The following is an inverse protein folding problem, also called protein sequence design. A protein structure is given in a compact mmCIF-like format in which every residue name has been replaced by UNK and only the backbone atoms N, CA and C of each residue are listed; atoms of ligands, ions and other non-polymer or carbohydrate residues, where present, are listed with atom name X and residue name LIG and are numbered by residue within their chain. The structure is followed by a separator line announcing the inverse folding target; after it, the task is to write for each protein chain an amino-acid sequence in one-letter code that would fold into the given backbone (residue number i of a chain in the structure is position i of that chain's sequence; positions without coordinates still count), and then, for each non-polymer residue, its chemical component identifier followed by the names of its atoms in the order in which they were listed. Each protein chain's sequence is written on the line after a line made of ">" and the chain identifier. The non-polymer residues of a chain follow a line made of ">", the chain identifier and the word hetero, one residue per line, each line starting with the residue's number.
data_IF_281925913150
#
_entry.id   IF_281925913150
#
_cell.length_a   1.000
_cell.length_b   1.000
_cell.length_c   1.000
_cell.angle_alpha   90.00
_cell.angle_beta   90.00
_cell.angle_gamma   90.00
#
_symmetry.space_group_name_H-M   'P 1'
#
loop_
_entity.id
_entity.type
_entity.pdbx_description
1 polymer ?
#
# COMPACT_ATOMS: atom_id res chain seq x y z
N UNK A 1 -1.93 10.10 23.30
CA UNK A 1 -0.34 10.28 22.79
C UNK A 1 -1.03 8.87 21.73
N UNK A 2 -1.20 9.27 20.45
CA UNK A 2 -1.91 8.47 19.17
C UNK A 2 -1.52 9.67 17.86
N UNK A 3 -0.77 10.22 17.75
CA UNK A 3 -0.56 11.15 16.31
C UNK A 3 1.27 11.20 16.13
N UNK A 4 1.87 10.26 15.79
CA UNK A 4 3.33 10.34 15.59
C UNK A 4 3.74 10.50 14.25
N UNK A 5 4.06 10.96 13.54
CA UNK A 5 4.97 11.08 11.96
C UNK A 5 4.93 9.88 11.42
N UNK A 6 4.38 10.45 10.06
CA UNK A 6 5.38 10.09 8.71
C UNK A 6 4.58 10.75 7.71
N UNK A 7 4.82 12.39 7.34
CA UNK A 7 4.36 13.03 6.04
C UNK A 7 5.36 12.30 5.16
N UNK A 8 4.25 11.64 4.20
CA UNK A 8 4.74 10.66 2.90
C UNK A 8 4.56 12.02 1.52
N UNK A 9 5.69 13.11 1.65
CA UNK A 9 5.60 13.89 0.77
C UNK A 9 5.67 13.13 -0.69
N UNK A 10 4.28 13.23 -1.59
CA UNK A 10 3.96 12.42 -3.05
C UNK A 10 5.11 13.50 -4.03
N UNK A 11 5.91 12.76 -4.43
CA UNK A 11 6.76 13.49 -5.61
C UNK A 11 5.74 13.52 -6.57
N UNK A 12 5.46 14.01 -7.35
CA UNK A 12 4.69 14.87 -8.50
C UNK A 12 6.30 14.48 -9.30
N UNK A 13 6.31 13.44 -10.67
CA UNK A 13 7.18 13.39 -11.63
C UNK A 13 5.98 13.50 -12.62
N UNK A 14 6.78 15.03 -12.95
CA UNK A 14 6.51 15.76 -14.08
C UNK A 14 7.64 15.15 -15.15
N UNK A 15 6.32 14.47 -16.40
CA UNK A 15 6.89 14.60 -17.55
C UNK A 15 5.78 14.70 -18.45
N UNK A 16 5.65 15.68 -19.23
CA UNK A 16 5.44 15.45 -21.13
C UNK A 16 3.56 16.63 -21.32
N UNK A 17 4.06 17.91 -21.62
CA UNK A 17 3.65 18.24 -22.73
C UNK A 17 1.85 17.93 -22.82
N UNK A 18 1.23 19.02 -22.29
CA UNK A 18 0.15 19.43 -22.92
C UNK A 18 -0.44 20.49 -22.31
N UNK A 19 -0.71 21.64 -23.51
CA UNK A 19 -0.94 23.09 -23.23
C UNK A 19 -2.49 23.03 -22.92
N UNK A 20 -3.08 23.15 -22.41
CA UNK A 20 -4.73 23.46 -22.02
C UNK A 20 -5.08 24.37 -21.15
N UNK A 21 -5.16 25.73 -21.56
CA UNK A 21 -5.36 26.80 -21.07
C UNK A 21 -7.25 26.98 -20.67
N UNK A 22 -7.27 26.18 -19.32
CA UNK A 22 -8.55 25.84 -18.62
C UNK A 22 -8.94 26.47 -17.87
N UNK A 23 -9.56 27.65 -17.56
CA UNK A 23 -10.13 28.50 -16.77
C UNK A 23 -10.72 27.69 -15.29
N UNK A 24 -10.06 27.23 -14.59
CA UNK A 24 -10.33 26.17 -13.78
C UNK A 24 -10.25 27.36 -12.28
N UNK A 25 -11.82 27.42 -11.89
CA UNK A 25 -12.39 28.69 -10.76
C UNK A 25 -11.37 28.12 -9.53
N UNK A 26 -10.48 28.90 -9.11
CA UNK A 26 -9.73 28.58 -7.82
C UNK A 26 -10.58 28.92 -6.43
N UNK A 27 -11.87 28.35 -6.46
CA UNK A 27 -13.01 28.66 -5.42
C UNK A 27 -11.52 28.63 -4.15
N UNK A 28 -11.64 29.16 -2.92
CA UNK A 28 -10.80 28.45 -1.66
C UNK A 28 -11.70 27.50 -1.11
N UNK A 29 -11.07 26.22 -1.72
CA UNK A 29 -11.79 24.83 -0.90
C UNK A 29 -11.31 24.59 0.25
N UNK A 30 -11.84 24.75 1.28
CA UNK A 30 -11.08 23.80 2.43
C UNK A 30 -10.77 22.39 1.73
N UNK A 31 -9.20 21.84 2.21
CA UNK A 31 -8.66 20.70 1.60
C UNK A 31 -9.39 19.68 2.85
N UNK A 32 -10.19 18.39 2.15
CA UNK A 32 -10.27 17.30 3.35
C UNK A 32 -9.16 16.91 4.53
N UNK A 33 -8.12 17.49 4.63
CA UNK A 33 -7.31 17.22 6.07
C UNK A 33 -7.65 18.52 7.22
N UNK A 34 -8.03 19.75 6.30
CA UNK A 34 -8.32 20.66 7.35
C UNK A 34 -9.15 20.54 7.66
N UNK A 35 -10.28 20.03 6.84
CA UNK A 35 -12.07 19.88 7.36
C UNK A 35 -11.36 18.39 8.67
N UNK A 36 -11.05 17.76 8.51
CA UNK A 36 -10.75 16.64 9.28
C UNK A 36 -9.87 17.12 10.64
N UNK A 37 -8.91 17.83 10.78
CA UNK A 37 -8.11 18.66 11.75
C UNK A 37 -9.00 19.47 12.59
N UNK A 38 -9.65 20.43 11.77
CA UNK A 38 -11.15 21.02 12.38
C UNK A 38 -11.91 20.43 13.39
N UNK A 39 -12.45 19.36 12.55
CA UNK A 39 -13.65 18.50 13.51
C UNK A 39 -12.80 17.84 14.73
N UNK A 40 -11.71 17.58 14.29
CA UNK A 40 -10.93 17.19 15.93
C UNK A 40 -10.81 17.91 16.79
N UNK A 41 -9.98 19.33 16.69
CA UNK A 41 -10.47 20.00 16.87
C UNK A 41 -11.77 20.71 18.22
N UNK A 42 -12.68 20.81 17.26
CA UNK A 42 -13.83 21.14 17.92
C UNK A 42 -14.58 19.70 18.92
N UNK A 43 -14.19 18.49 18.05
CA UNK A 43 -14.62 17.71 19.21
C UNK A 43 -13.07 17.50 20.68
N UNK A 44 -11.94 17.68 20.54
CA UNK A 44 -11.67 18.07 21.54
C UNK A 44 -12.59 19.10 22.64
N UNK A 45 -12.98 20.07 21.61
CA UNK A 45 -13.65 21.49 22.52
C UNK A 45 -14.59 20.84 23.23
N UNK A 46 -15.66 20.17 22.41
CA UNK A 46 -16.64 19.58 23.26
C UNK A 46 -16.11 18.43 24.29
N UNK A 47 -15.03 17.95 24.23
CA UNK A 47 -15.25 16.95 25.62
C UNK A 47 -14.54 17.66 26.69
N UNK A 48 -13.91 19.13 26.90
CA UNK A 48 -13.77 19.98 27.79
C UNK A 48 -15.15 20.59 28.25
N UNK A 49 -15.59 21.22 27.77
CA UNK A 49 -17.15 21.65 27.70
C UNK A 49 -18.11 20.76 28.48
N UNK A 50 -17.91 19.44 27.97
CA UNK A 50 -18.78 18.12 28.78
C UNK A 50 -17.96 17.87 29.92
N UNK A 51 -16.62 17.94 30.24
CA UNK A 51 -16.18 17.50 31.29
C UNK A 51 -16.15 18.82 32.53
N UNK A 52 -16.37 19.84 31.93
CA UNK A 52 -16.89 21.06 32.97
C UNK A 52 -17.65 20.96 33.38
N UNK A 53 -19.28 21.16 32.06
CA UNK A 53 -20.21 20.81 32.67
C UNK A 53 -20.53 19.99 33.59
N UNK A 54 -20.25 18.30 33.43
CA UNK A 54 -20.29 17.26 34.63
C UNK A 54 -19.59 18.07 35.95
N UNK A 55 -18.43 18.62 36.04
CA UNK A 55 -18.10 19.20 37.76
C UNK A 55 -18.86 20.16 37.93
N UNK A 56 -19.67 20.98 37.34
CA UNK A 56 -20.45 22.01 37.71
C UNK A 56 -21.69 21.14 37.93
N UNK A 57 -22.10 20.10 37.58
CA UNK A 57 -23.56 19.79 38.15
C UNK A 57 -23.39 18.45 39.69
N UNK A 58 -21.48 17.76 39.29
CA UNK A 58 -21.56 17.88 40.60
C UNK A 58 -21.67 18.24 41.58
N UNK A 59 -20.83 19.39 41.66
CA UNK A 59 -20.96 20.80 42.64
C UNK A 59 -22.41 21.06 43.44
N UNK A 60 -23.61 21.56 41.80
CA UNK A 60 -24.83 21.70 41.85
C UNK A 60 -25.42 20.48 43.14
N UNK A 61 -25.40 19.46 42.28
CA UNK A 61 -25.78 18.08 43.39
C UNK A 61 -25.50 18.10 45.44
N UNK A 62 -24.32 18.13 45.20
CA UNK A 62 -23.54 18.37 46.92
C UNK A 62 -24.15 19.42 47.18
N UNK A 63 -24.19 20.85 46.42
CA UNK A 63 -24.64 21.96 47.35
C UNK A 63 -26.71 22.08 47.40
N UNK A 64 -27.39 21.23 46.44
CA UNK A 64 -28.60 20.70 46.84
C UNK A 64 -28.88 19.90 48.07
N UNK A 65 -27.78 19.02 48.19
CA UNK A 65 -28.20 17.89 49.36
C UNK A 65 -27.35 18.76 50.12
N UNK A 66 -26.30 19.64 50.52
CA UNK A 66 -26.66 20.88 51.88
C UNK A 66 -27.75 21.41 51.99
N UNK A 67 -28.26 21.99 51.07
CA UNK A 67 -29.57 22.99 51.54
C UNK A 67 -30.59 22.14 52.07
N UNK A 68 -30.97 21.01 51.47
CA UNK A 68 -31.35 19.77 52.24
C UNK A 68 -31.28 19.26 53.48
N UNK A 69 -29.96 19.44 54.02
CA UNK A 69 -29.79 19.15 55.27
C UNK A 69 -30.17 20.33 55.80
N UNK A 70 -30.01 21.45 55.85
CA UNK A 70 -30.08 22.51 56.83
C UNK A 70 -31.39 22.78 56.73
N UNK A 71 -32.66 22.86 55.41
CA UNK A 71 -33.88 22.91 56.08
C UNK A 71 -34.20 21.80 56.85
N UNK A 72 -34.23 20.83 56.94
CA UNK A 72 -34.56 19.55 57.52
C UNK A 72 -33.97 19.62 59.27
N UNK A 73 -32.79 20.43 59.54
CA UNK A 73 -32.49 20.92 60.81
C UNK A 73 -32.75 22.11 61.11
N UNK A 74 -33.94 22.64 60.96
CA UNK A 74 -33.81 24.46 61.17
C UNK A 74 -32.76 25.11 61.17
N UNK A 75 -31.72 25.24 60.56
CA UNK A 75 -30.56 26.16 60.71
C UNK A 75 -30.99 27.17 60.52
N UNK A 76 -30.06 28.25 60.92
CA UNK A 76 -30.51 29.54 61.10
C UNK A 76 -30.64 30.41 59.54
N UNK A 77 -31.49 30.95 59.29
CA UNK A 77 -32.10 31.67 58.30
C UNK A 77 -30.97 32.03 57.67
N UNK A 78 -30.52 33.05 57.74
CA UNK A 78 -29.24 33.45 57.06
C UNK A 78 -28.16 32.51 55.70
N UNK A 79 -28.13 31.35 56.89
CA UNK A 79 -27.22 30.10 56.45
C UNK A 79 -27.64 29.17 55.24
N UNK A 80 -29.44 29.28 55.55
CA UNK A 80 -30.03 28.72 54.32
C UNK A 80 -30.28 29.57 53.17
N UNK A 81 -30.39 30.41 53.05
CA UNK A 81 -30.24 31.96 52.10
C UNK A 81 -29.00 31.85 51.24
N UNK A 82 -27.74 31.96 52.63
CA UNK A 82 -26.88 31.64 51.62
C UNK A 82 -26.40 30.60 50.49
N UNK A 83 -26.64 29.62 50.93
CA UNK A 83 -27.06 28.07 50.44
C UNK A 83 -27.65 28.21 49.21
N UNK A 84 -28.66 28.71 49.36
CA UNK A 84 -29.79 29.18 48.12
C UNK A 84 -29.18 29.14 46.99
N UNK A 85 -28.48 30.72 47.44
CA UNK A 85 -28.15 31.81 46.37
C UNK A 85 -27.05 30.83 45.68
N UNK A 86 -26.34 30.41 46.69
CA UNK A 86 -25.15 29.33 45.94
C UNK A 86 -25.69 28.25 45.01
N UNK A 87 -26.81 27.46 44.65
CA UNK A 87 -27.33 26.77 44.36
C UNK A 87 -27.77 27.25 43.36
N UNK A 88 -28.91 28.49 42.86
CA UNK A 88 -29.28 29.79 42.05
C UNK A 88 -28.24 29.79 41.26
N UNK A 89 -26.51 30.08 41.78
CA UNK A 89 -25.62 30.57 40.54
C UNK A 89 -25.53 29.32 39.92
N UNK A 90 -25.16 27.98 40.74
CA UNK A 90 -24.62 26.97 39.74
C UNK A 90 -26.01 26.67 39.06
N UNK A 91 -27.28 26.51 39.22
CA UNK A 91 -28.14 26.26 38.05
C UNK A 91 -27.88 27.37 36.99
N UNK A 92 -27.59 28.43 36.97
CA UNK A 92 -27.08 29.63 35.84
C UNK A 92 -25.56 29.22 35.20
N UNK A 93 -25.06 28.56 35.63
CA UNK A 93 -23.51 27.49 35.25
C UNK A 93 -23.79 26.70 34.35
N UNK A 94 -24.64 26.13 35.25
CA UNK A 94 -25.08 24.40 34.24
C UNK A 94 -25.85 25.07 33.26
N UNK A 95 -26.35 26.12 33.20
CA UNK A 95 -27.34 26.41 32.03
C UNK A 95 -26.77 27.03 31.03
N UNK A 96 -25.27 27.73 31.30
CA UNK A 96 -24.28 28.07 30.30
C UNK A 96 -23.62 27.24 29.99
N UNK A 97 -23.17 26.27 30.52
CA UNK A 97 -22.58 25.14 30.06
C UNK A 97 -23.28 24.51 29.22
N UNK A 98 -24.47 24.22 29.18
CA UNK A 98 -25.00 23.36 28.37
C UNK A 98 -25.12 24.39 27.01
N UNK A 99 -25.52 25.52 27.26
CA UNK A 99 -25.31 26.45 25.73
C UNK A 99 -23.79 26.19 25.00
N UNK A 100 -22.79 26.47 25.66
CA UNK A 100 -21.72 26.43 25.45
C UNK A 100 -21.60 24.91 24.42
N UNK A 101 -22.24 23.69 25.10
CA UNK A 101 -22.19 22.32 25.07
C UNK A 101 -22.98 22.16 23.05
N UNK A 102 -24.21 22.98 23.58
CA UNK A 102 -24.97 23.03 22.29
C UNK A 102 -24.34 23.69 20.78
N UNK A 103 -23.80 24.90 21.39
CA UNK A 103 -23.18 26.06 19.92
C UNK A 103 -21.91 24.94 19.85
N UNK A 104 -20.87 24.25 20.47
CA UNK A 104 -20.05 23.25 19.58
C UNK A 104 -20.64 22.45 18.81
N UNK A 105 -21.35 21.63 19.41
CA UNK A 105 -22.21 20.20 19.36
C UNK A 105 -22.36 20.44 17.60
N UNK A 106 -23.36 21.76 17.41
CA UNK A 106 -23.86 22.97 16.47
C UNK A 106 -23.02 22.96 15.25
N UNK A 107 -21.93 23.69 15.90
CA UNK A 107 -20.85 23.68 14.75
C UNK A 107 -20.28 22.61 14.03
N UNK A 108 -20.00 21.42 15.14
CA UNK A 108 -19.24 19.95 14.34
C UNK A 108 -20.41 19.25 13.92
N UNK A 109 -21.99 19.60 13.53
CA UNK A 109 -22.89 19.23 12.80
C UNK A 109 -23.00 20.20 11.83
N UNK A 110 -22.41 21.48 11.50
CA UNK A 110 -22.46 22.36 10.45
C UNK A 110 -21.37 21.94 9.62
N UNK A 111 -20.06 21.59 10.05
CA UNK A 111 -18.65 21.03 9.68
C UNK A 111 -18.73 19.48 9.04
N UNK A 112 -19.57 18.86 9.27
CA UNK A 112 -19.77 17.25 8.68
C UNK A 112 -20.78 17.40 7.97
N UNK A 113 -21.66 18.19 7.70
CA UNK A 113 -22.82 18.26 6.93
C UNK A 113 -22.52 19.41 5.70
N UNK A 114 -22.27 20.10 5.74
CA UNK A 114 -22.14 21.51 4.80
C UNK A 114 -20.20 21.34 4.31
N UNK A 115 -19.23 20.44 4.82
CA UNK A 115 -17.92 20.42 4.11
C UNK A 115 -17.68 19.05 4.14
N UNK A 116 -17.49 18.18 5.46
CA UNK A 116 -17.15 17.00 5.12
C UNK A 116 -18.10 15.89 4.22
N UNK A 117 -19.50 15.58 4.70
CA UNK A 117 -20.20 14.76 3.39
C UNK A 117 -20.09 15.50 1.76
N UNK A 118 -20.06 16.33 1.45
CA UNK A 118 -19.87 16.88 0.20
C UNK A 118 -18.24 15.97 -0.56
N UNK A 119 -17.13 16.37 0.65
CA UNK A 119 -15.96 15.79 0.34
C UNK A 119 -15.64 14.73 0.14
N UNK A 120 -16.29 13.67 0.95
CA UNK A 120 -16.49 12.53 0.70
C UNK A 120 -17.23 11.80 -0.08
N UNK A 121 -18.36 12.42 -1.03
CA UNK A 121 -19.13 12.43 -1.94
C UNK A 121 -18.07 12.22 -2.90
N UNK A 122 -17.51 13.51 -3.43
CA UNK A 122 -16.64 13.32 -4.41
C UNK A 122 -14.87 12.83 -4.47
N UNK A 123 -14.58 12.46 -3.06
CA UNK A 123 -14.16 11.09 -2.77
C UNK A 123 -14.42 10.10 -3.42
N UNK A 124 -15.47 9.55 -3.07
CA UNK A 124 -16.20 8.38 -3.82
C UNK A 124 -15.95 8.15 -5.15
N UNK A 125 -16.62 9.23 -5.62
CA UNK A 125 -16.47 9.65 -6.93
C UNK A 125 -15.04 9.29 -7.95
N UNK A 126 -14.55 10.33 -7.10
CA UNK A 126 -12.74 10.01 -7.25
C UNK A 126 -12.29 8.61 -7.71
N UNK A 127 -12.86 7.77 -6.74
CA UNK A 127 -11.95 6.59 -7.10
C UNK A 127 -12.60 5.95 -7.43
N UNK A 128 -14.07 5.77 -7.38
CA UNK A 128 -15.04 5.46 -8.86
C UNK A 128 -14.04 5.76 -10.25
N UNK A 129 -13.70 6.76 -10.41
CA UNK A 129 -13.67 7.14 -11.98
C UNK A 129 -12.36 6.18 -11.65
N UNK A 130 -10.92 6.91 -10.98
CA UNK A 130 -10.07 6.33 -10.78
C UNK A 130 -9.32 4.80 -11.21
N UNK A 131 -10.61 3.72 -10.80
CA UNK A 131 -10.97 2.65 -10.80
C UNK A 131 -11.25 1.94 -11.93
N UNK A 132 -12.24 2.58 -12.52
CA UNK A 132 -12.55 2.71 -13.86
C UNK A 132 -11.79 2.75 -14.73
N UNK A 133 -10.44 3.40 -14.79
CA UNK A 133 -9.46 3.90 -15.77
C UNK A 133 -8.25 2.58 -15.47
N UNK A 134 -7.95 2.62 -14.22
CA UNK A 134 -7.17 1.52 -13.80
C UNK A 134 -7.69 0.17 -14.45
N UNK A 135 -9.08 -0.43 -14.54
CA UNK A 135 -9.72 -1.19 -14.34
C UNK A 135 -9.84 -1.60 -16.14
N UNK A 136 -10.18 -0.56 -16.84
CA UNK A 136 -9.85 -0.27 -18.33
C UNK A 136 -8.00 -0.53 -19.02
N UNK A 137 -7.48 -0.08 -18.34
CA UNK A 137 -5.44 0.22 -18.66
C UNK A 137 -5.34 -1.65 -18.37
N UNK A 138 -5.53 -1.96 -17.29
CA UNK A 138 -5.34 -3.25 -16.77
C UNK A 138 -6.15 -4.57 -17.99
N UNK A 139 -7.09 -4.45 -18.41
CA UNK A 139 -7.86 -5.12 -19.52
C UNK A 139 -7.01 -4.71 -20.50
N UNK A 140 -6.34 -4.30 -21.07
CA UNK A 140 -5.57 -3.76 -22.37
C UNK A 140 -4.40 -4.36 -22.13
N UNK A 141 -3.62 -5.07 -20.87
CA UNK A 141 -2.42 -5.34 -20.55
C UNK A 141 -2.44 -6.11 -20.37
N UNK A 142 -3.95 -6.98 -19.73
CA UNK A 142 -3.86 -8.31 -19.82
C UNK A 142 -3.91 -9.35 -21.17
N UNK A 143 -4.77 -8.42 -22.16
CA UNK A 143 -4.82 -8.94 -23.12
C UNK A 143 -3.60 -8.78 -24.17
N UNK A 144 -2.53 -8.18 -23.97
CA UNK A 144 -0.78 -8.36 -24.71
C UNK A 144 -0.45 -9.13 -23.89
N UNK A 145 -0.82 -9.24 -22.45
CA UNK A 145 0.05 -10.36 -21.67
C UNK A 145 -0.16 -11.68 -22.09
N UNK A 146 -1.85 -12.23 -22.35
CA UNK A 146 -2.51 -13.33 -22.93
C UNK A 146 -1.82 -13.84 -24.20
N UNK A 147 -1.41 -12.76 -25.32
CA UNK A 147 -0.81 -13.45 -26.42
C UNK A 147 0.84 -13.84 -25.99
N UNK A 148 1.65 -13.60 -24.73
CA UNK A 148 2.72 -14.45 -24.56
C UNK A 148 2.46 -15.66 -24.21
N UNK A 149 1.52 -16.24 -24.19
CA UNK A 149 1.36 -17.62 -24.39
C UNK A 149 1.66 -18.53 -26.04
N UNK A 150 1.29 -17.89 -26.57
CA UNK A 150 1.91 -18.04 -27.97
C UNK A 150 3.25 -17.81 -28.70
N UNK A 151 4.00 -16.98 -27.97
CA UNK A 151 5.57 -16.92 -27.96
C UNK A 151 6.39 -18.29 -27.64
N UNK A 152 6.24 -18.70 -29.17
CA UNK A 152 6.97 -20.23 -29.54
C UNK A 152 8.76 -19.73 -29.97
N UNK A 153 9.37 -18.93 -29.03
CA UNK A 153 10.79 -18.53 -29.06
C UNK A 153 11.53 -19.57 -28.52
N UNK A 154 12.80 -20.35 -29.68
CA UNK A 154 13.66 -20.85 -28.99
C UNK A 154 14.64 -20.09 -28.21
N UNK A 155 14.65 -20.50 -26.98
CA UNK A 155 15.00 -19.66 -25.89
C UNK A 155 16.95 -19.47 -26.85
N UNK A 156 17.30 -18.35 -26.21
CA UNK A 156 18.45 -17.56 -26.96
C UNK A 156 19.69 -18.28 -26.00
N UNK A 157 21.03 -18.72 -26.82
CA UNK A 157 21.86 -19.46 -26.22
C UNK A 157 23.05 -18.53 -25.14
N UNK A 158 22.74 -16.84 -25.73
CA UNK A 158 23.42 -15.76 -25.38
C UNK A 158 23.58 -15.70 -23.49
N UNK A 159 24.81 -15.28 -23.34
CA UNK A 159 25.17 -15.23 -21.57
C UNK A 159 24.11 -14.14 -21.32
N UNK A 160 24.34 -13.78 -20.19
CA UNK A 160 23.68 -12.93 -19.60
C UNK A 160 23.98 -11.66 -19.97
N UNK A 161 24.09 -10.61 -20.65
CA UNK A 161 24.88 -9.20 -20.25
C UNK A 161 24.53 -8.04 -19.20
N UNK A 162 25.26 -7.31 -18.66
CA UNK A 162 25.25 -6.79 -17.61
C UNK A 162 24.15 -5.63 -18.30
N UNK A 163 23.40 -5.57 -19.19
CA UNK A 163 22.35 -4.62 -19.01
C UNK A 163 21.05 -5.18 -18.63
N UNK A 164 20.72 -7.06 -19.48
CA UNK A 164 20.15 -7.99 -18.71
C UNK A 164 20.27 -7.83 -17.70
N UNK A 165 21.47 -7.94 -16.72
CA UNK A 165 21.43 -7.93 -15.49
C UNK A 165 21.04 -6.88 -14.56
N UNK A 166 21.19 -5.54 -15.30
CA UNK A 166 20.71 -3.92 -14.54
C UNK A 166 19.17 -4.14 -14.40
N UNK A 167 19.10 -4.04 -15.91
CA UNK A 167 16.96 -4.65 -16.35
C UNK A 167 16.34 -5.46 -15.07
N UNK A 168 16.74 -6.54 -15.14
CA UNK A 168 16.08 -7.02 -13.95
C UNK A 168 16.17 -7.10 -12.35
N UNK A 169 17.30 -6.46 -12.04
CA UNK A 169 17.49 -5.49 -10.82
C UNK A 169 16.29 -4.51 -10.88
N UNK A 170 16.12 -3.52 -11.79
CA UNK A 170 15.56 -2.68 -11.68
C UNK A 170 13.79 -2.95 -11.53
N UNK A 171 13.73 -3.99 -12.67
CA UNK A 171 12.78 -4.83 -12.46
C UNK A 171 12.18 -4.97 -11.06
N UNK A 172 12.96 -5.98 -10.02
CA UNK A 172 12.91 -6.44 -8.77
C UNK A 172 12.64 -5.10 -7.90
N UNK A 173 13.23 -4.06 -8.07
CA UNK A 173 12.86 -3.11 -7.13
C UNK A 173 11.51 -2.14 -7.54
N UNK A 174 11.32 -2.07 -8.54
CA UNK A 174 10.07 -1.71 -8.78
C UNK A 174 8.94 -2.38 -8.64
N UNK A 175 8.88 -3.85 -8.77
CA UNK A 175 7.86 -4.71 -8.44
C UNK A 175 7.49 -4.93 -6.83
N UNK A 176 9.19 -4.74 -6.18
CA UNK A 176 8.85 -4.73 -4.48
C UNK A 176 7.90 -3.08 -4.12
N UNK A 177 8.54 -1.94 -4.86
CA UNK A 177 7.89 -0.75 -4.60
C UNK A 177 6.38 -0.39 -5.28
N UNK A 178 5.90 -1.21 -6.07
CA UNK A 178 4.60 -1.24 -6.88
C UNK A 178 3.89 -2.33 -5.15
N UNK A 179 4.43 -3.46 -4.64
CA UNK A 179 4.18 -4.04 -3.97
C UNK A 179 3.46 -2.97 -3.02
N UNK A 180 4.68 -2.91 -2.11
CA UNK A 180 4.45 -2.11 -1.05
C UNK A 180 3.56 -0.56 -1.03
N UNK A 181 3.62 -0.05 -2.11
CA UNK A 181 2.93 1.15 -2.67
C UNK A 181 0.99 0.27 -2.37
N UNK A 182 0.84 -0.59 -3.40
CA UNK A 182 -0.67 -1.42 -3.48
C UNK A 182 -1.15 -1.88 -1.92
N UNK A 183 -0.41 -2.24 -1.19
CA UNK A 183 -0.40 -2.75 0.25
C UNK A 183 -1.07 -1.34 1.13
N UNK A 184 -0.38 -0.47 1.05
CA UNK A 184 -0.28 0.78 1.74
C UNK A 184 -1.46 1.66 1.37
N UNK A 185 -1.54 1.82 -0.15
CA UNK A 185 -2.94 1.96 -0.50
C UNK A 185 -4.22 1.52 0.06
N UNK A 186 -4.35 -0.05 -0.25
CA UNK A 186 -5.35 0.22 0.39
C UNK A 186 -5.69 -0.36 2.15
N UNK A 187 -4.48 -0.34 2.66
CA UNK A 187 -4.86 -0.37 4.25
C UNK A 187 -5.43 1.17 4.63
N UNK A 188 -4.47 1.98 3.81
CA UNK A 188 -4.31 3.86 4.31
C UNK A 188 -6.25 3.81 3.72
N UNK A 189 -7.09 3.57 2.86
CA UNK A 189 -8.48 3.41 2.96
C UNK A 189 -8.90 3.04 3.64
N UNK A 190 -8.99 1.81 4.25
CA UNK A 190 -9.40 1.05 5.09
C UNK A 190 -9.12 2.21 6.66
N UNK A 191 -8.38 1.76 7.54
CA UNK A 191 -8.01 2.51 8.14
C UNK A 191 -8.98 3.99 8.22
N UNK A 192 -8.62 4.74 7.24
CA UNK A 192 -9.20 5.98 6.81
C UNK A 192 -11.06 5.88 7.10
N UNK A 193 -11.69 5.21 6.19
CA UNK A 193 -12.90 4.44 6.28
C UNK A 193 -13.78 4.41 7.62
N UNK A 194 -12.67 3.33 8.39
CA UNK A 194 -13.04 2.69 9.80
C UNK A 194 -13.05 3.81 11.14
N UNK A 195 -11.82 4.55 10.73
CA UNK A 195 -11.65 5.62 11.93
C UNK A 195 -12.86 6.45 11.89
N UNK A 196 -13.10 6.91 10.72
CA UNK A 196 -14.54 7.93 10.37
C UNK A 196 -15.96 7.11 10.69
N UNK A 197 -16.19 6.29 9.95
CA UNK A 197 -17.47 5.35 10.73
C UNK A 197 -17.59 4.97 11.92
N UNK A 198 -16.27 4.49 12.82
CA UNK A 198 -16.22 4.81 13.90
C UNK A 198 -16.53 6.08 14.82
N UNK A 199 -15.98 6.96 13.94
CA UNK A 199 -16.09 8.34 15.01
C UNK A 199 -17.98 8.85 14.82
N UNK A 200 -18.36 8.23 13.64
CA UNK A 200 -19.65 9.24 13.23
C UNK A 200 -21.08 8.19 14.08
N UNK A 201 -20.34 6.98 14.02
CA UNK A 201 -21.40 5.61 15.60
C UNK A 201 -21.21 6.19 16.50
N UNK A 202 -20.05 6.64 16.91
CA UNK A 202 -20.09 7.35 18.52
C UNK A 202 -20.44 8.77 18.64
N UNK A 203 -20.32 9.68 17.28
CA UNK A 203 -21.20 10.94 17.68
C UNK A 203 -22.61 10.71 17.15
N UNK A 204 -23.12 10.06 16.48
CA UNK A 204 -24.93 10.00 16.53
C UNK A 204 -25.41 8.99 16.93
N UNK A 205 -24.74 7.89 17.50
CA UNK A 205 -25.45 6.99 17.63
C UNK A 205 -25.33 6.34 19.66
N UNK A 206 -24.40 6.51 20.61
CA UNK A 206 -23.57 6.67 21.81
C UNK A 206 -24.94 7.22 23.22
N UNK A 207 -25.18 8.81 22.56
CA UNK A 207 -25.16 9.49 23.93
C UNK A 207 -27.29 9.61 23.73
N UNK A 208 -28.00 9.12 22.86
CA UNK A 208 -29.55 9.57 22.80
C UNK A 208 -29.99 8.02 23.50
N UNK A 209 -30.59 8.03 24.91
CA UNK A 209 -31.10 7.53 25.77
C UNK A 209 -32.77 7.42 25.14
N UNK A 210 -33.21 8.51 24.24
CA UNK A 210 -34.52 8.69 24.13
C UNK A 210 -34.97 7.39 22.38
N UNK A 211 -35.75 6.74 22.95
CA UNK A 211 -35.80 5.97 21.46
C UNK A 211 -36.85 6.34 20.35
N UNK A 212 -37.68 7.56 20.67
CA UNK A 212 -38.15 8.64 19.73
C UNK A 212 -37.28 9.07 19.16
N UNK A 213 -35.88 9.71 19.24
CA UNK A 213 -34.67 10.24 18.83
C UNK A 213 -34.14 9.65 18.04
N UNK A 214 -34.30 8.44 17.81
CA UNK A 214 -33.45 7.18 16.85
C UNK A 214 -33.80 6.84 15.69
N UNK A 215 -34.86 7.28 15.47
CA UNK A 215 -35.81 7.36 13.91
C UNK A 215 -35.63 8.58 12.88
N UNK A 216 -35.04 9.10 13.48
CA UNK A 216 -34.60 10.54 12.88
C UNK A 216 -33.44 10.46 11.90
N UNK A 217 -32.02 9.59 12.67
CA UNK A 217 -31.38 9.78 12.33
C UNK A 217 -30.49 8.65 11.49
N UNK A 218 -31.19 8.56 10.28
CA UNK A 218 -30.24 8.09 9.27
C UNK A 218 -29.51 8.84 8.35
N UNK A 219 -28.23 9.21 9.07
CA UNK A 219 -27.56 10.42 8.42
C UNK A 219 -26.85 9.83 7.69
N UNK A 220 -27.18 10.30 6.53
CA UNK A 220 -26.29 10.20 4.94
C UNK A 220 -25.06 9.57 4.76
N UNK A 221 -24.42 10.96 5.52
CA UNK A 221 -23.35 10.63 5.97
C UNK A 221 -22.66 9.24 6.26
N UNK A 222 -23.48 8.46 7.17
CA UNK A 222 -23.14 7.46 8.08
C UNK A 222 -23.30 6.43 6.90
N UNK A 223 -24.66 5.92 6.63
CA UNK A 223 -24.87 5.52 5.55
C UNK A 223 -24.14 5.11 4.26
N UNK A 224 -23.24 6.56 3.68
CA UNK A 224 -22.76 6.32 3.11
C UNK A 224 -20.81 5.44 3.45
N UNK A 225 -20.72 6.36 4.43
CA UNK A 225 -19.32 5.39 5.19
C UNK A 225 -19.72 3.75 5.42
N UNK A 226 -20.64 3.24 5.95
CA UNK A 226 -20.76 2.18 6.01
C UNK A 226 -20.79 1.45 4.41
N UNK A 227 -21.33 1.65 3.89
CA UNK A 227 -21.23 1.12 2.32
C UNK A 227 -19.65 1.35 1.56
N UNK A 228 -19.33 2.19 2.00
CA UNK A 228 -17.87 2.23 1.64
C UNK A 228 -16.87 1.61 2.46
N UNK A 229 -16.96 1.14 3.71
CA UNK A 229 -16.66 0.51 4.69
C UNK A 229 -16.47 -1.22 4.26
N UNK A 230 -17.89 -1.54 3.36
CA UNK A 230 -18.50 -2.45 3.06
C UNK A 230 -17.49 -2.98 1.97
N UNK A 231 -17.96 -1.75 0.97
CA UNK A 231 -17.16 -1.85 -0.70
C UNK A 231 -15.87 -2.75 -0.75
N UNK A 232 -15.25 -2.02 0.40
CA UNK A 232 -13.33 -2.40 1.13
C UNK A 232 -13.11 -3.28 1.51
N UNK A 233 -14.40 -3.82 2.45
CA UNK A 233 -14.10 -4.88 3.37
C UNK A 233 -13.95 -6.23 2.42
N UNK A 234 -14.91 -6.12 1.24
CA UNK A 234 -15.51 -7.23 0.64
C UNK A 234 -14.46 -7.40 -1.21
N UNK A 235 -13.19 -6.15 -0.90
CA UNK A 235 -12.32 -6.46 -2.26
C UNK A 235 -11.17 -7.23 -1.91
N UNK A 236 -10.66 -8.23 -2.77
CA UNK A 236 -9.91 -8.98 -3.12
C UNK A 236 -8.68 -8.52 -3.13
N UNK A 237 -8.33 -7.69 -2.20
CA UNK A 237 -6.97 -7.28 -1.81
C UNK A 237 -6.13 -8.06 -1.69
N UNK A 238 -6.14 -9.59 -0.89
CA UNK A 238 -5.13 -9.84 -0.54
C UNK A 238 -5.06 -10.83 -2.20
N UNK A 239 -5.87 -11.18 -2.79
CA UNK A 239 -5.73 -11.99 -4.04
C UNK A 239 -4.51 -11.46 -4.83
N UNK A 240 -5.02 -10.05 -5.59
CA UNK A 240 -4.08 -8.88 -5.89
C UNK A 240 -2.49 -8.96 -5.40
N UNK A 241 -2.17 -8.63 -4.05
CA UNK A 241 -1.16 -8.69 -3.05
C UNK A 241 -0.26 -9.60 -3.75
N UNK A 242 -0.89 -10.66 -3.11
CA UNK A 242 -0.04 -12.22 -3.35
C UNK A 242 0.41 -12.45 -5.24
N UNK A 243 -0.85 -11.91 -5.83
CA UNK A 243 -0.11 -12.28 -7.34
C UNK A 243 1.13 -11.14 -7.27
N UNK A 244 0.96 -9.75 -7.10
CA UNK A 244 2.26 -8.72 -7.34
C UNK A 244 3.57 -9.41 -6.32
N UNK A 245 3.25 -10.20 -5.77
CA UNK A 245 4.38 -10.55 -4.81
C UNK A 245 4.68 -12.27 -4.74
N UNK A 246 4.02 -12.97 -5.72
CA UNK A 246 4.63 -14.01 -6.46
C UNK A 246 5.59 -13.98 -7.18
N UNK A 247 5.05 -12.38 -8.26
CA UNK A 247 5.94 -11.90 -9.56
C UNK A 247 7.37 -11.70 -8.76
N UNK A 248 7.12 -10.52 -7.94
CA UNK A 248 8.90 -10.33 -7.02
C UNK A 248 8.76 -11.52 -7.33
N UNK A 249 8.67 -12.98 -6.00
CA UNK A 249 9.48 -13.38 -6.00
C UNK A 249 10.03 -14.54 -6.86
N UNK A 250 9.05 -14.77 -8.32
CA UNK A 250 9.63 -15.17 -9.51
C UNK A 250 10.98 -14.35 -10.23
N UNK A 251 10.65 -13.25 -10.22
CA UNK A 251 11.92 -12.18 -10.57
C UNK A 251 13.26 -12.41 -9.71
N UNK A 252 13.24 -12.18 -8.40
CA UNK A 252 14.49 -12.34 -7.22
C UNK A 252 14.76 -14.13 -7.89
N UNK A 253 14.34 -15.10 -8.04
CA UNK A 253 15.00 -16.10 -8.54
C UNK A 253 16.07 -16.31 -9.65
N UNK A 254 15.54 -15.20 -10.54
CA UNK A 254 15.87 -14.77 -11.65
C UNK A 254 17.05 -14.02 -11.68
N UNK A 255 17.02 -13.10 -10.57
CA UNK A 255 18.21 -12.48 -10.32
C UNK A 255 19.53 -13.20 -9.77
N UNK A 256 18.79 -14.23 -8.60
CA UNK A 256 19.89 -15.22 -7.88
C UNK A 256 20.41 -16.20 -9.04
N UNK A 257 19.69 -16.53 -9.96
CA UNK A 257 19.93 -17.49 -11.34
C UNK A 257 21.22 -16.55 -12.27
N UNK A 258 20.82 -15.35 -12.50
CA UNK A 258 21.54 -14.58 -13.13
C UNK A 258 23.20 -14.14 -12.80
N UNK A 259 22.78 -14.73 -11.24
CA UNK A 259 24.16 -14.39 -10.22
C UNK A 259 25.24 -15.89 -10.01
N UNK A 260 24.41 -16.40 -9.83
CA UNK A 260 25.34 -17.85 -10.70
C UNK A 260 25.61 -17.98 -11.44
N UNK A 261 24.80 -18.19 -12.75
CA UNK A 261 25.12 -17.90 -14.18
C UNK A 261 26.55 -17.27 -14.56
N UNK A 262 26.69 -15.85 -14.21
CA UNK A 262 27.75 -15.10 -13.87
C UNK A 262 28.99 -15.81 -12.95
N UNK A 263 28.86 -16.07 -11.79
CA UNK A 263 30.16 -16.72 -11.44
C UNK A 263 30.45 -18.21 -11.82
N UNK A 264 29.70 -18.70 -12.50
CA UNK A 264 30.32 -19.94 -13.88
C UNK A 264 30.53 -19.77 -14.84
N UNK A 265 30.08 -18.39 -15.05
CA UNK A 265 31.12 -17.74 -16.30
C UNK A 265 32.90 -17.36 -16.09
N UNK A 266 32.70 -17.05 -14.74
CA UNK A 266 33.99 -16.87 -14.16
C UNK A 266 34.81 -18.11 -13.79
N UNK A 267 34.35 -18.96 -13.28
CA UNK A 267 35.13 -20.48 -13.45
C UNK A 267 35.32 -20.87 -14.90
N UNK A 268 34.41 -21.16 -15.53
CA UNK A 268 34.74 -21.67 -17.53
C UNK A 268 35.70 -20.37 -17.84
N UNK A 269 35.65 -19.43 -18.31
CA UNK A 269 36.96 -18.52 -18.15
C UNK A 269 38.24 -18.88 -17.60
N UNK A 270 38.46 -19.01 -16.00
CA UNK A 270 39.05 -19.53 -15.29
C UNK A 270 40.11 -20.74 -15.88
N UNK A 271 39.48 -21.44 -15.86
CA UNK A 271 39.54 -22.93 -16.64
C UNK A 271 40.18 -23.06 -17.89
N UNK A 272 39.45 -22.04 -18.71
CA UNK A 272 39.91 -22.10 -20.09
C UNK A 272 41.18 -21.33 -20.42
N UNK A 273 41.39 -19.83 -19.45
CA UNK A 273 42.94 -19.30 -18.85
C UNK A 273 44.37 -20.18 -18.83
N UNK A 274 43.61 -21.02 -17.68
CA UNK A 274 44.64 -21.84 -17.25
C UNK A 274 44.77 -23.02 -18.39
N UNK A 275 44.43 -23.84 -19.48
CA UNK A 275 44.25 -24.39 -20.40
C UNK A 275 45.43 -23.26 -21.44
N UNK A 276 44.94 -22.56 -21.43
CA UNK A 276 45.97 -21.69 -22.53
C UNK A 276 47.25 -21.68 -22.13
N UNK A 277 47.39 -21.12 -20.87
CA UNK A 277 49.21 -20.75 -20.54
C UNK A 277 49.89 -22.18 -20.55
N UNK A 278 48.98 -23.48 -19.99
CA UNK A 278 49.65 -25.20 -20.13
C UNK A 278 49.47 -25.37 -21.71
N UNK A 279 49.41 -25.19 -22.29
CA UNK A 279 49.10 -25.09 -24.07
C UNK A 279 50.38 -24.39 -24.71
N UNK A 280 50.58 -23.72 -24.30
CA UNK A 280 51.08 -22.34 -24.93
C UNK A 280 52.80 -22.89 -24.02
N UNK A 281 52.30 -23.23 -22.68
CA UNK A 281 53.88 -24.04 -22.17
C UNK A 281 54.59 -25.00 -22.50
N UNK A 282 53.25 -25.80 -23.00
CA UNK A 282 53.58 -27.44 -23.74
C UNK A 282 54.12 -26.99 -25.16
N UNK A 283 53.52 -26.24 -26.02
CA UNK A 283 54.27 -25.90 -27.80
C UNK A 283 55.51 -25.08 -27.98
N UNK A 284 55.85 -24.40 -26.76
CA UNK A 284 57.12 -24.26 -26.15
C UNK A 284 58.14 -25.12 -25.96
N UNK A 285 57.52 -25.93 -24.99
CA UNK A 285 58.63 -27.62 -24.79
C UNK A 285 58.82 -28.32 -26.20
N UNK A 286 57.45 -28.46 -26.73
CA UNK A 286 57.70 -29.35 -28.11
C UNK A 286 58.38 -28.73 -29.03
N UNK A 287 58.70 -27.10 -29.28
CA UNK A 287 59.56 -26.37 -29.91
C UNK A 287 60.93 -26.50 -29.61
N UNK A 288 61.15 -26.54 -28.35
CA UNK A 288 62.87 -26.95 -27.82
C UNK A 288 63.28 -28.43 -28.26
N UNK A 289 62.34 -29.19 -27.86
CA UNK A 289 62.76 -30.48 -28.72
C UNK A 289 62.57 -31.12 -29.96
N UNK A 290 62.51 -30.29 -31.17
CA UNK A 290 62.12 -30.79 -32.06
C UNK A 290 62.75 -31.49 -32.70
N UNK A 291 62.81 -32.44 -33.83
CA UNK A 291 62.85 -33.84 -34.42
C UNK A 291 64.04 -34.00 -34.76
N UNK A 292 65.27 -33.04 -33.57
CA UNK A 292 66.63 -33.18 -33.53
C UNK A 292 67.34 -33.44 -32.36
N UNK A 293 66.87 -33.23 -31.14
CA UNK A 293 67.28 -33.16 -30.07
C UNK A 293 67.47 -34.48 -29.69
N UNK A 294 68.81 -34.98 -29.63
CA UNK A 294 69.25 -35.86 -28.99
C UNK A 294 69.36 -35.86 -27.19
N UNK A 295 69.21 -36.79 -26.45
CA UNK A 295 69.29 -36.71 -25.07
C UNK A 295 70.73 -37.07 -24.78
N UNK A 296 71.51 -36.18 -24.54
CA UNK A 296 72.89 -36.03 -23.71
C UNK A 296 72.60 -37.11 -22.43
N UNK A 297 73.49 -38.84 -22.82
CA UNK A 297 73.47 -39.71 -22.27
C UNK A 297 74.69 -39.71 -20.95
N UNK A 298 73.96 -38.59 -20.04
CA UNK A 298 74.58 -38.63 -18.39
C UNK A 298 74.13 -38.52 -17.62
N UNK A 299 73.35 -39.57 -16.76
CA UNK A 299 73.25 -39.49 -15.27
C UNK A 299 72.07 -38.71 -14.47
N UNK A 300 70.82 -39.35 -15.01
CA UNK A 300 70.02 -39.21 -13.75
C UNK A 300 69.22 -40.14 -14.00
N UNK A 301 69.13 -41.30 -12.83
CA UNK A 301 68.08 -42.22 -13.14
C UNK A 301 66.24 -41.41 -12.40
N UNK A 302 65.36 -41.32 -13.31
CA UNK A 302 64.36 -41.23 -12.88
C UNK A 302 63.41 -40.90 -15.02
N UNK A 303 63.63 -42.12 -15.21
CA UNK A 303 63.12 -42.03 -16.58
C UNK A 303 61.05 -41.35 -16.57
N UNK A 304 61.21 -40.34 -16.86
CA UNK A 304 59.71 -40.00 -17.13
C UNK A 304 60.16 -39.04 -18.39
N UNK A 305 59.66 -39.38 -19.15
CA UNK A 305 59.34 -38.18 -20.33
C UNK A 305 58.17 -36.98 -20.06
N UNK A 306 59.20 -35.62 -20.15
CA UNK A 306 58.78 -34.68 -19.49
C UNK A 306 57.58 -33.90 -20.48
N UNK A 307 58.03 -34.32 -21.56
CA UNK A 307 56.90 -33.85 -22.77
C UNK A 307 55.66 -34.47 -22.23
N UNK A 308 55.62 -36.21 -22.11
CA UNK A 308 54.78 -36.46 -22.31
C UNK A 308 53.83 -36.45 -20.83
N UNK A 309 54.40 -36.48 -19.90
CA UNK A 309 53.73 -35.10 -18.53
C UNK A 309 53.00 -34.33 -18.52
N UNK A 310 53.55 -33.40 -19.55
CA UNK A 310 53.07 -31.81 -19.64
C UNK A 310 51.93 -31.98 -20.58
N UNK A 311 51.91 -33.48 -21.24
CA UNK A 311 50.66 -33.59 -22.60
C UNK A 311 49.49 -34.14 -21.73
N UNK A 312 50.00 -34.95 -20.84
CA UNK A 312 48.52 -35.51 -20.10
C UNK A 312 48.42 -34.19 -18.82
N UNK A 313 48.73 -33.49 -18.32
CA UNK A 313 48.36 -32.54 -17.47
C UNK A 313 47.35 -31.40 -18.95
N UNK A 314 47.96 -31.16 -19.76
CA UNK A 314 47.16 -30.23 -21.02
C UNK A 314 45.86 -31.14 -21.42
N UNK A 315 45.21 -32.64 -21.26
CA UNK A 315 44.50 -33.19 -21.29
C UNK A 315 43.82 -33.32 -20.38
N UNK A 316 44.08 -33.28 -19.27
CA UNK A 316 43.30 -33.05 -18.16
C UNK A 316 42.56 -31.84 -17.93
N UNK A 317 43.43 -30.71 -18.07
CA UNK A 317 43.01 -28.82 -17.99
C UNK A 317 41.81 -28.83 -19.09
N UNK A 318 41.94 -30.01 -20.02
CA UNK A 318 41.00 -29.63 -21.20
C UNK A 318 39.50 -30.03 -21.32
N UNK A 319 39.53 -31.74 -20.44
CA UNK A 319 38.50 -31.78 -20.01
C UNK A 319 37.94 -31.39 -19.16
N UNK A 320 38.93 -30.70 -18.19
CA UNK A 320 38.42 -29.60 -17.19
C UNK A 320 37.76 -28.34 -17.88
N UNK A 321 38.39 -27.46 -19.00
CA UNK A 321 37.81 -27.00 -18.92
C UNK A 321 36.46 -27.10 -20.18
N UNK A 322 36.04 -28.00 -20.85
CA UNK A 322 35.15 -28.57 -21.36
C UNK A 322 33.97 -28.89 -20.68
N UNK A 323 34.15 -29.35 -19.14
CA UNK A 323 33.36 -29.45 -18.03
C UNK A 323 32.69 -28.58 -17.67
N UNK A 324 33.63 -26.99 -17.28
CA UNK A 324 33.43 -25.72 -16.66
C UNK A 324 32.56 -24.92 -17.53
N UNK A 325 32.55 -25.19 -19.18
CA UNK A 325 31.98 -24.62 -20.34
C UNK A 325 31.00 -25.40 -20.59
N UNK A 326 30.53 -26.68 -20.09
CA UNK A 326 29.72 -26.92 -20.41
C UNK A 326 28.41 -26.94 -19.22
N UNK A 327 28.72 -26.80 -17.78
CA UNK A 327 27.67 -26.19 -16.41
C UNK A 327 27.52 -24.86 -16.97
N UNK A 328 28.55 -24.14 -17.87
CA UNK A 328 28.01 -22.42 -18.02
C UNK A 328 26.82 -22.59 -18.64
N UNK A 329 27.15 -23.35 -19.97
CA UNK A 329 25.99 -23.20 -20.64
C UNK A 329 24.83 -23.75 -20.19
N UNK A 330 24.71 -24.95 -19.35
CA UNK A 330 23.47 -25.24 -18.84
C UNK A 330 22.93 -24.26 -18.18
N UNK A 331 23.96 -22.76 -17.28
CA UNK A 331 23.74 -21.91 -16.18
C UNK A 331 22.39 -20.96 -17.08
N UNK A 332 23.36 -20.94 -18.47
CA UNK A 332 22.53 -19.87 -19.21
C UNK A 332 21.16 -20.33 -19.84
N UNK A 333 21.17 -21.72 -20.01
CA UNK A 333 19.71 -22.34 -20.61
C UNK A 333 18.30 -21.84 -19.31
N UNK A 334 19.08 -22.30 -18.11
CA UNK A 334 17.65 -22.52 -17.14
C UNK A 334 18.11 -20.65 -17.07
N UNK A 335 18.58 -19.84 -17.26
CA UNK A 335 18.05 -18.41 -17.10
C UNK A 335 17.20 -18.12 -17.76
N UNK A 336 17.36 -18.62 -18.92
CA UNK A 336 16.55 -17.98 -20.33
C UNK A 336 15.38 -18.94 -19.96
N UNK A 337 15.01 -19.70 -19.86
CA UNK A 337 14.14 -20.94 -19.49
C UNK A 337 12.95 -19.83 -18.03
N UNK A 338 13.99 -19.64 -17.45
CA UNK A 338 13.02 -19.16 -15.90
C UNK A 338 12.58 -17.80 -16.50
N UNK A 339 13.30 -17.00 -17.48
CA UNK A 339 12.61 -15.81 -17.98
C UNK A 339 11.50 -15.99 -19.03
N UNK A 340 12.02 -16.77 -19.81
CA UNK A 340 10.86 -16.83 -20.70
C UNK A 340 9.58 -17.35 -20.09
N UNK A 341 9.31 -18.38 -19.31
CA UNK A 341 8.29 -18.98 -18.11
C UNK A 341 7.75 -18.00 -17.40
N UNK A 342 8.67 -17.29 -16.67
CA UNK A 342 7.69 -15.92 -16.24
C UNK A 342 7.26 -14.87 -17.03
N UNK A 343 7.35 -14.74 -18.70
CA UNK A 343 7.19 -14.09 -19.12
C UNK A 343 5.29 -14.46 -19.46
N UNK A 344 5.56 -16.16 -19.84
CA UNK A 344 4.30 -16.88 -19.95
C UNK A 344 3.56 -17.05 -19.25
N UNK A 345 4.26 -17.31 -17.84
CA UNK A 345 2.63 -17.77 -16.75
C UNK A 345 2.66 -16.78 -15.81
N UNK A 346 4.06 -16.40 -15.36
CA UNK A 346 3.65 -15.18 -14.09
C UNK A 346 3.16 -14.03 -14.36
N UNK A 347 3.32 -13.06 -15.80
CA UNK A 347 3.20 -11.99 -16.07
C UNK A 347 1.08 -12.41 -15.98
N UNK A 348 0.29 -13.21 -16.56
CA UNK A 348 -0.63 -13.54 -16.84
C UNK A 348 -1.43 -13.41 -15.43
N UNK A 349 -1.12 -14.30 -14.67
CA UNK A 349 -1.47 -14.40 -13.54
C UNK A 349 -1.66 -13.27 -12.40
N UNK A 350 -0.55 -12.49 -12.91
CA UNK A 350 -0.63 -10.87 -12.05
C UNK A 350 -1.60 -9.69 -12.36
N UNK A 351 -1.84 -9.85 -13.77
CA UNK A 351 -2.29 -9.21 -14.65
C UNK A 351 -3.90 -9.58 -14.36
N UNK A 352 -3.89 -10.93 -14.37
CA UNK A 352 -5.43 -11.14 -13.87
C UNK A 352 -5.76 -10.82 -12.63
N UNK A 353 -4.96 -10.95 -11.58
CA UNK A 353 -5.60 -10.21 -10.11
C UNK A 353 -5.43 -8.99 -10.27
N UNK A 354 -4.92 -8.45 -10.69
CA UNK A 354 -5.34 -6.88 -10.61
C UNK A 354 -6.24 -6.03 -11.58
N UNK A 355 -6.58 -7.08 -12.84
CA UNK A 355 -7.93 -6.64 -13.38
C UNK A 355 -8.79 -7.04 -12.19
N UNK A 356 -9.26 -8.21 -11.73
CA UNK A 356 -10.22 -8.49 -10.92
C UNK A 356 -10.50 -8.00 -9.76
N UNK A 357 -9.48 -7.49 -9.23
CA UNK A 357 -9.28 -6.31 -8.01
C UNK A 357 -9.44 -5.01 -8.61
N UNK A 358 -8.98 -4.81 -9.50
CA UNK A 358 -10.01 -3.28 -9.86
C UNK A 358 -11.68 -3.22 -10.68
N UNK A 359 -11.92 -4.29 -10.82
CA UNK A 359 -12.96 -4.65 -11.70
C UNK A 359 -14.23 -4.91 -10.31
N UNK A 360 -13.95 -5.44 -9.40
CA UNK A 360 -14.67 -5.49 -8.15
C UNK A 360 -14.20 -3.79 -6.98
N UNK A 361 -12.97 -3.18 -7.30
CA UNK A 361 -13.36 -2.09 -6.39
C UNK A 361 -14.31 -0.77 -7.50
N UNK A 362 -13.98 -0.81 -8.67
CA UNK A 362 -14.52 -0.08 -9.59
C UNK A 362 -16.13 -0.02 -9.18
N UNK A 363 -16.89 -1.14 -9.29
CA UNK A 363 -18.28 -1.65 -9.34
C UNK A 363 -18.10 -1.77 -7.78
N UNK A 364 -17.63 -1.44 -6.53
CA UNK A 364 -17.80 -1.51 -5.77
C UNK A 364 -18.20 0.23 -4.86
N UNK A 365 -17.07 0.95 -5.67
CA UNK A 365 -17.16 2.26 -5.69
C UNK A 365 -18.19 3.06 -6.27
N UNK A 366 -18.76 2.62 -7.28
CA UNK A 366 -20.23 2.58 -8.70
C UNK A 366 -21.44 2.80 -7.06
N UNK A 367 -21.18 1.53 -6.95
CA UNK A 367 -22.18 0.99 -6.36
C UNK A 367 -22.77 1.82 -4.92
N UNK A 368 -21.92 2.26 -4.43
CA UNK A 368 -21.92 3.41 -3.03
C UNK A 368 -22.00 4.78 -3.82
N UNK A 369 -21.38 5.14 -4.71
CA UNK A 369 -21.64 6.46 -5.32
C UNK A 369 -23.21 6.69 -5.67
N UNK A 370 -23.49 5.72 -6.23
CA UNK A 370 -25.13 5.41 -6.51
C UNK A 370 -25.92 5.64 -5.86
N UNK A 371 -26.06 4.71 -4.52
CA UNK A 371 -26.73 4.69 -3.70
C UNK A 371 -27.04 6.54 -2.99
N UNK A 372 -26.15 6.52 -2.79
CA UNK A 372 -25.35 8.25 -2.02
C UNK A 372 -26.78 9.23 -3.14
N UNK A 373 -26.22 9.60 -4.30
CA UNK A 373 -26.80 9.90 -4.93
C UNK A 373 -28.39 9.71 -5.50
N UNK A 374 -29.11 8.85 -4.98
CA UNK A 374 -30.42 8.14 -4.86
C UNK A 374 -30.89 8.63 -3.71
N UNK A 375 -30.16 8.62 -2.69
CA UNK A 375 -30.57 9.29 -1.18
C UNK A 375 -30.62 10.67 -1.38
N UNK A 376 -30.08 11.77 -2.21
CA UNK A 376 -30.20 13.27 -2.36
C UNK A 376 -31.31 13.44 -3.29
N UNK A 377 -31.80 12.32 -4.22
CA UNK A 377 -33.13 13.44 -4.93
C UNK A 377 -34.46 12.33 -4.31
N UNK A 378 -34.43 11.87 -3.14
CA UNK A 378 -35.62 11.36 -2.26
C UNK A 378 -36.06 12.31 -1.40
N UNK A 379 -35.96 13.77 -1.07
CA UNK A 379 -36.38 14.83 -0.36
C UNK A 379 -38.03 14.61 -0.09
N UNK A 380 -38.49 14.46 -1.44
CA UNK A 380 -39.65 14.85 -2.25
C UNK A 380 -40.77 13.95 -1.62
N UNK A 381 -40.50 12.46 -1.57
CA UNK A 381 -41.86 11.19 -1.60
C UNK A 381 -42.35 11.44 0.29
N UNK A 382 -41.37 11.66 1.13
CA UNK A 382 -42.07 12.08 2.37
C UNK A 382 -43.47 12.95 2.80
N UNK A 383 -43.35 13.87 1.62
CA UNK A 383 -44.35 14.93 1.69
C UNK A 383 -45.29 14.23 1.27
N UNK A 384 -45.52 13.58 0.13
CA UNK A 384 -46.75 13.22 -0.38
C UNK A 384 -47.30 11.98 0.27
N UNK A 385 -46.56 10.68 0.97
CA UNK A 385 -47.02 10.36 2.01
C UNK A 385 -47.83 10.94 3.30
N UNK A 386 -47.50 12.08 3.93
CA UNK A 386 -47.97 13.36 4.43
C UNK A 386 -48.95 13.88 4.09
N UNK A 387 -49.83 13.67 2.99
CA UNK A 387 -50.90 14.72 2.33
C UNK A 387 -51.58 14.04 1.73
N UNK A 388 -51.57 12.23 1.37
CA UNK A 388 -52.61 11.49 1.44
C UNK A 388 -53.30 10.93 2.94
#
# INVERSE_FOLDING_TARGET
>A
DLFGGNGMRMGMMNNGGGNDNGNGNAINGVSHGSTVERLYAWEKKLFHEVKNAEKIKMEHDKRVEQLRRLEVKRADYMKTEKTKKEVEKLESLMEVAAQAINTTSAEIVKLRENELYPQLLDLVKGFMCMWRSMYECHQVQMHIVDQLKFLNTVPSTEPTSEIHRQSILQLEMELQQWHQSFCNLVKAQRDYIRSLTGWLRLSLFQFNKNPLMRSIQDSTIYSLCEEWQLAIDHAPDKVASEGIKSLLTVIHAIVVQQAEEHKQKKKSEAANKDLEKKAAELRSLEGKYGPYSMPDTSGTRNGRDPVGEKRAKVEMLKNKAEEEKGRHEKAISMTRAMTLNNMQMGLPHVFQAITGFSSVCMHGFESVYNQAKSMEQDPHDVKRLMMA
#
